data_IF_536261473779
#
_entry.id   IF_536261473779
#
_cell.length_a   1.000
_cell.length_b   1.000
_cell.length_c   1.000
_cell.angle_alpha   90.00
_cell.angle_beta   90.00
_cell.angle_gamma   90.00
#
_symmetry.space_group_name_H-M   'P 1'
#
loop_
_entity.id
_entity.type
_entity.pdbx_description
1 polymer ?
#
# COMPACT_ATOMS: atom_id res chain seq x y z
N UNK A 1 -6.82 21.71 -7.01
CA UNK A 1 -6.26 20.95 -6.27
C UNK A 1 -5.33 19.59 -6.72
N UNK A 2 -5.82 18.85 -7.98
CA UNK A 2 -5.79 17.66 -8.76
C UNK A 2 -3.96 18.05 -9.59
N UNK A 3 -3.94 19.46 -9.64
CA UNK A 3 -2.27 19.62 -10.58
C UNK A 3 -1.57 20.06 -9.41
N UNK A 4 -2.05 20.39 -7.94
CA UNK A 4 -1.00 20.37 -7.27
C UNK A 4 -0.70 19.27 -5.73
N UNK A 5 -1.48 18.83 -6.43
CA UNK A 5 -1.31 17.71 -4.42
C UNK A 5 -1.56 16.17 -5.73
N UNK A 6 -2.26 15.73 -6.54
CA UNK A 6 -2.30 14.46 -7.45
C UNK A 6 -1.35 13.48 -7.59
N UNK A 7 -0.07 14.15 -7.66
CA UNK A 7 0.99 13.44 -7.57
C UNK A 7 2.24 13.87 -6.56
N UNK A 8 2.58 12.63 -5.80
CA UNK A 8 3.84 13.62 -4.82
C UNK A 8 5.24 13.61 -5.46
N UNK A 9 5.40 13.05 -6.66
CA UNK A 9 6.66 12.80 -7.43
C UNK A 9 6.54 14.51 -8.39
N UNK A 10 5.52 15.29 -8.30
CA UNK A 10 5.64 16.17 -8.62
C UNK A 10 5.99 17.55 -7.82
N UNK A 11 5.98 17.20 -6.49
CA UNK A 11 6.39 18.42 -5.62
C UNK A 11 7.73 18.37 -5.87
N UNK A 12 8.46 19.40 -6.14
CA UNK A 12 10.13 19.27 -6.40
C UNK A 12 11.11 19.44 -4.87
N UNK A 13 12.04 18.58 -5.07
CA UNK A 13 13.03 18.78 -3.80
C UNK A 13 13.96 19.64 -3.56
N UNK A 14 14.11 19.81 -2.26
CA UNK A 14 14.86 21.19 -1.79
C UNK A 14 15.67 21.42 -2.78
N UNK A 15 16.26 22.83 -3.81
CA UNK A 15 17.32 23.35 -4.01
C UNK A 15 16.81 23.41 -5.58
N UNK A 16 15.96 21.96 -5.99
CA UNK A 16 14.93 22.36 -7.51
C UNK A 16 14.03 23.42 -7.38
N UNK A 17 14.11 23.72 -8.12
CA UNK A 17 12.91 25.37 -8.91
C UNK A 17 11.71 24.92 -8.90
N UNK A 18 10.92 25.70 -8.02
CA UNK A 18 9.37 25.71 -7.87
C UNK A 18 7.94 26.06 -8.14
N UNK A 19 7.93 26.54 -9.26
CA UNK A 19 6.84 27.49 -9.68
C UNK A 19 5.90 27.78 -8.90
N UNK A 20 4.86 27.06 -8.71
CA UNK A 20 3.66 26.42 -7.97
C UNK A 20 3.80 27.12 -6.48
N UNK A 21 5.32 26.64 -5.78
CA UNK A 21 5.53 26.94 -4.24
C UNK A 21 4.49 28.10 -3.38
N UNK A 22 3.77 29.15 -3.95
CA UNK A 22 3.26 29.93 -3.25
C UNK A 22 2.06 29.47 -3.72
N UNK A 23 1.42 28.82 -4.54
CA UNK A 23 -0.33 28.46 -4.69
C UNK A 23 -0.18 26.90 -3.56
N UNK A 24 1.15 26.08 -3.74
CA UNK A 24 1.15 25.17 -2.81
C UNK A 24 0.77 25.73 -1.43
N UNK A 25 1.55 26.75 -0.76
CA UNK A 25 1.65 27.40 0.71
C UNK A 25 0.17 28.14 0.86
N UNK A 26 -0.52 29.01 -0.11
CA UNK A 26 -1.85 29.42 0.05
C UNK A 26 -2.75 27.88 0.08
N UNK A 27 -2.94 26.55 -0.62
CA UNK A 27 -3.69 25.29 -0.30
C UNK A 27 -3.45 24.96 1.02
N UNK A 28 -2.07 25.01 1.31
CA UNK A 28 -2.16 24.65 2.75
C UNK A 28 -2.54 25.23 3.83
N UNK A 29 -2.47 26.54 3.34
CA UNK A 29 -3.00 27.76 4.54
C UNK A 29 -4.56 27.07 4.52
N UNK A 30 -5.21 27.10 3.86
CA UNK A 30 -6.71 27.47 3.61
C UNK A 30 -7.21 26.03 4.22
N UNK A 31 -6.63 24.70 4.34
CA UNK A 31 -6.57 23.81 4.63
C UNK A 31 -6.03 23.69 5.78
N UNK A 32 -6.03 24.57 6.32
CA UNK A 32 -4.92 24.43 8.34
C UNK A 32 -5.98 23.87 9.38
N UNK A 33 -6.98 24.30 9.00
CA UNK A 33 -7.63 22.79 10.23
C UNK A 33 -7.99 21.99 10.02
N UNK A 34 -8.31 21.33 8.61
CA UNK A 34 -7.94 20.03 8.52
C UNK A 34 -6.78 19.27 8.82
N UNK A 35 -5.72 20.19 8.49
CA UNK A 35 -4.32 19.60 8.58
C UNK A 35 -4.58 19.38 10.34
N UNK A 36 -4.83 20.55 10.47
CA UNK A 36 -4.55 20.26 12.64
C UNK A 36 -5.39 19.22 13.08
N UNK A 37 -6.88 19.00 12.41
CA UNK A 37 -7.53 18.23 12.67
C UNK A 37 -6.79 16.36 12.87
N UNK A 38 -6.64 15.91 11.22
CA UNK A 38 -5.96 15.19 10.99
C UNK A 38 -4.10 14.93 12.01
N UNK A 39 -3.67 15.60 12.68
CA UNK A 39 -2.64 15.25 13.37
C UNK A 39 -3.37 15.05 14.99
N UNK A 40 -4.31 15.77 15.21
CA UNK A 40 -5.17 15.50 16.40
C UNK A 40 -5.72 13.75 16.67
N UNK A 41 -6.14 14.02 15.69
CA UNK A 41 -6.82 12.41 15.71
C UNK A 41 -5.75 11.47 15.37
N UNK A 42 -4.70 11.59 14.71
CA UNK A 42 -3.24 10.23 14.53
C UNK A 42 -2.89 10.16 16.02
N UNK A 43 -2.86 11.21 16.63
CA UNK A 43 -2.36 11.42 18.20
C UNK A 43 -2.79 10.87 19.03
N UNK A 44 -4.19 10.46 18.59
CA UNK A 44 -5.00 9.75 19.60
C UNK A 44 -4.53 7.67 19.62
N UNK A 45 -4.29 7.70 18.17
CA UNK A 45 -3.84 6.47 17.75
C UNK A 45 -5.66 5.45 17.54
N UNK A 46 -5.24 3.74 17.48
CA UNK A 46 -6.09 3.38 17.20
C UNK A 46 -6.28 2.82 16.13
N UNK A 47 -7.45 2.54 15.87
CA UNK A 47 -8.26 1.69 14.58
C UNK A 47 -9.77 2.24 14.31
N UNK A 48 -10.10 3.07 13.02
CA UNK A 48 -11.30 3.52 12.71
C UNK A 48 -11.79 2.92 12.41
N UNK A 49 -13.30 2.70 12.99
CA UNK A 49 -14.28 1.80 11.81
C UNK A 49 -15.22 3.18 10.93
N UNK A 50 -15.53 2.60 9.96
CA UNK A 50 -16.52 3.24 9.36
C UNK A 50 -17.54 3.06 9.40
N UNK A 51 -18.63 4.16 9.75
CA UNK A 51 -19.72 4.36 9.95
C UNK A 51 -20.50 3.97 8.40
N UNK A 52 -20.27 2.52 8.43
CA UNK A 52 -20.89 2.16 6.88
C UNK A 52 -22.04 1.13 7.10
N UNK A 53 -23.16 1.13 6.96
CA UNK A 53 -23.93 -0.15 6.49
C UNK A 53 -23.49 -0.85 5.04
N UNK A 54 -22.56 -1.79 5.54
CA UNK A 54 -22.03 -2.64 4.51
C UNK A 54 -23.03 -3.18 3.70
N UNK A 55 -24.56 -3.67 3.81
CA UNK A 55 -26.07 -3.55 3.22
C UNK A 55 -26.29 -3.02 2.44
N UNK A 56 -26.50 -1.70 2.71
CA UNK A 56 -27.03 -0.41 2.36
C UNK A 56 -26.26 0.71 1.22
N UNK A 57 -24.67 0.96 1.80
CA UNK A 57 -24.33 1.95 0.98
C UNK A 57 -23.23 2.00 0.32
N UNK A 58 -23.50 1.65 -0.93
CA UNK A 58 -22.38 1.53 -1.78
C UNK A 58 -22.06 3.26 -2.08
N UNK A 59 -22.89 4.11 -2.04
CA UNK A 59 -22.60 5.00 -2.73
C UNK A 59 -21.44 5.64 -1.09
N UNK A 60 -21.45 5.82 0.21
CA UNK A 60 -20.92 6.08 1.24
C UNK A 60 -19.51 6.01 0.68
N UNK A 61 -19.17 4.20 0.26
CA UNK A 61 -17.75 3.75 0.00
C UNK A 61 -17.08 4.66 -0.52
N UNK A 62 -17.37 5.09 -1.88
CA UNK A 62 -16.84 5.88 -3.21
C UNK A 62 -16.60 7.32 -2.50
N UNK A 63 -17.25 7.74 -1.80
CA UNK A 63 -17.29 9.19 -0.85
C UNK A 63 -16.68 9.24 0.04
N UNK A 64 -16.17 8.06 0.76
CA UNK A 64 -15.02 7.83 1.80
C UNK A 64 -13.42 7.47 1.65
N UNK A 65 -13.98 6.89 0.51
CA UNK A 65 -12.35 6.41 -0.01
C UNK A 65 -11.66 7.76 -0.88
N UNK A 66 -12.35 9.10 -1.71
CA UNK A 66 -12.13 10.18 -2.38
C UNK A 66 -11.55 10.97 -0.80
N UNK A 67 -12.40 11.17 0.52
CA UNK A 67 -11.83 11.64 1.73
C UNK A 67 -10.28 11.27 2.48
N UNK A 68 -10.02 10.10 2.70
CA UNK A 68 -9.27 9.21 2.64
C UNK A 68 -7.88 9.45 2.02
N UNK A 69 -8.24 9.14 0.58
CA UNK A 69 -7.31 10.04 -0.20
C UNK A 69 -6.66 11.44 -0.29
N UNK A 70 -7.88 12.14 0.12
CA UNK A 70 -8.00 13.63 0.15
C UNK A 70 -6.91 14.03 1.18
N UNK A 71 -7.07 13.36 2.80
CA UNK A 71 -6.50 13.26 3.70
C UNK A 71 -5.10 13.03 3.20
N UNK A 72 -4.96 12.14 2.89
CA UNK A 72 -2.93 11.58 2.47
C UNK A 72 -2.69 12.64 1.58
N UNK A 73 -3.15 13.19 0.68
CA UNK A 73 -2.29 14.12 -0.64
C UNK A 73 -2.39 15.35 0.57
N UNK A 74 -3.19 15.55 1.39
CA UNK A 74 -2.83 17.02 2.19
C UNK A 74 -1.53 17.34 3.13
N UNK A 75 -1.47 15.64 3.36
CA UNK A 75 -0.49 15.54 4.72
C UNK A 75 0.92 15.38 3.49
N UNK A 76 1.29 14.85 2.45
CA UNK A 76 2.13 14.64 1.69
C UNK A 76 2.40 16.42 0.96
N UNK A 77 1.20 17.00 0.89
CA UNK A 77 1.55 18.61 0.57
C UNK A 77 2.29 19.12 1.74
N UNK A 78 1.95 19.35 2.98
CA UNK A 78 2.39 19.78 4.20
C UNK A 78 3.57 19.26 4.34
N UNK A 79 4.24 17.80 4.05
CA UNK A 79 5.35 17.45 4.13
C UNK A 79 6.57 18.03 3.46
N UNK A 80 5.91 17.66 1.69
CA UNK A 80 6.45 18.85 0.84
C UNK A 80 7.39 19.89 0.70
N UNK A 81 6.05 20.84 1.16
CA UNK A 81 6.40 21.89 1.87
C UNK A 81 7.52 22.05 2.61
N UNK A 82 6.86 21.20 3.96
CA UNK A 82 7.85 21.83 5.35
C UNK A 82 9.31 21.15 4.72
N UNK A 83 9.54 20.54 3.89
CA UNK A 83 10.88 19.85 3.66
C UNK A 83 11.38 21.12 2.39
N UNK A 84 10.85 21.60 1.62
CA UNK A 84 11.24 22.32 0.56
C UNK A 84 11.67 23.49 1.38
N UNK A 85 10.90 24.44 2.39
CA UNK A 85 10.85 25.47 3.48
C UNK A 85 12.04 25.09 4.09
N UNK A 86 12.92 23.99 4.35
CA UNK A 86 13.42 23.84 5.13
C UNK A 86 13.57 23.36 6.88
N UNK A 87 12.23 22.99 6.85
CA UNK A 87 11.75 22.91 8.19
C UNK A 87 11.38 21.42 8.47
N UNK A 88 12.62 20.47 8.74
CA UNK A 88 12.36 19.53 9.11
C UNK A 88 11.61 18.68 9.87
N UNK A 89 11.53 19.08 11.39
CA UNK A 89 10.68 19.36 12.34
C UNK A 89 8.94 19.24 11.49
N UNK A 90 8.36 19.98 10.74
CA UNK A 90 7.64 19.78 10.24
C UNK A 90 7.18 18.68 9.01
N UNK A 91 7.92 18.45 8.64
CA UNK A 91 7.91 17.57 7.26
C UNK A 91 7.89 15.99 8.49
N UNK A 92 8.79 16.12 9.59
CA UNK A 92 8.59 14.57 9.84
C UNK A 92 7.49 14.61 10.59
N UNK A 93 6.73 15.77 11.24
CA UNK A 93 5.49 15.35 11.96
C UNK A 93 4.02 15.33 10.85
N UNK A 94 4.15 15.59 9.90
CA UNK A 94 3.03 15.22 8.95
C UNK A 94 3.64 13.53 8.18
N UNK A 95 4.79 13.45 8.16
CA UNK A 95 5.13 11.87 8.37
C UNK A 95 4.54 10.88 8.69
N UNK A 96 4.64 11.36 10.20
CA UNK A 96 4.17 10.48 11.47
C UNK A 96 2.57 10.79 11.54
N UNK A 97 2.11 11.72 10.83
CA UNK A 97 0.34 11.57 11.08
C UNK A 97 -0.15 10.96 10.37
N UNK A 98 0.69 11.08 8.47
CA UNK A 98 0.07 9.97 7.43
C UNK A 98 0.29 8.11 7.62
N UNK A 99 1.68 7.98 8.69
CA UNK A 99 1.59 7.13 9.30
C UNK A 99 0.60 6.41 10.11
N UNK A 100 0.04 7.23 11.34
CA UNK A 100 -0.80 7.04 11.91
C UNK A 100 -2.12 6.92 11.14
N UNK A 101 -2.32 7.86 9.96
CA UNK A 101 -3.66 7.65 9.75
C UNK A 101 -3.47 6.32 8.71
N UNK A 102 -2.69 6.05 8.64
CA UNK A 102 -2.47 4.56 7.65
C UNK A 102 -2.99 3.69 8.74
N UNK A 103 -2.25 3.60 9.62
CA UNK A 103 -3.01 2.38 10.74
C UNK A 103 -4.02 1.96 11.26
N UNK A 104 -4.39 3.50 10.90
CA UNK A 104 -6.10 3.84 11.60
C UNK A 104 -7.34 3.09 10.77
N UNK A 105 -6.62 3.45 9.54
CA UNK A 105 -7.74 2.45 8.77
C UNK A 105 -7.66 1.08 8.13
N UNK A 106 -6.47 0.85 8.42
CA UNK A 106 -6.55 -0.79 8.56
C UNK A 106 -7.81 -1.78 9.09
N UNK A 107 -7.86 -2.84 8.60
CA UNK A 107 -8.97 -3.77 9.13
C UNK A 107 -10.07 -3.32 8.67
N UNK A 108 -10.66 -2.74 7.62
CA UNK A 108 -11.89 -2.52 6.90
C UNK A 108 -12.13 -4.28 6.80
N UNK A 109 -13.41 -4.90 6.63
CA UNK A 109 -14.26 -6.04 6.61
C UNK A 109 -14.80 -6.11 5.00
N UNK A 110 -14.09 -5.27 4.36
CA UNK A 110 -14.26 -5.03 2.74
C UNK A 110 -13.16 -5.22 1.73
N UNK A 111 -13.16 -5.30 0.65
CA UNK A 111 -12.16 -5.27 -0.03
C UNK A 111 -12.27 -4.03 -0.87
N UNK A 112 -12.50 -3.11 -1.18
CA UNK A 112 -12.73 -1.99 -1.45
C UNK A 112 -11.81 -0.99 -0.42
N UNK A 113 -12.20 -1.50 0.88
CA UNK A 113 -11.22 -0.41 2.33
C UNK A 113 -9.98 -1.30 2.20
N UNK A 114 -9.84 -2.20 1.91
CA UNK A 114 -8.35 -3.67 1.65
C UNK A 114 -7.76 -2.48 1.00
N UNK A 115 -8.35 -2.37 -0.83
CA UNK A 115 -7.04 -2.37 -1.48
C UNK A 115 -7.27 -0.74 -1.98
N UNK A 116 -8.03 0.21 -1.34
CA UNK A 116 -7.91 2.13 -0.69
C UNK A 116 -6.41 1.83 -0.17
N UNK A 117 -6.57 1.23 1.28
CA UNK A 117 -5.43 1.12 2.43
C UNK A 117 -4.18 0.99 1.21
N UNK A 118 -4.40 -0.80 0.59
CA UNK A 118 -2.80 -0.47 0.18
C UNK A 118 -2.44 0.24 -0.84
N UNK A 119 -3.40 1.31 -1.56
CA UNK A 119 -3.37 2.54 -2.36
C UNK A 119 -2.14 3.67 -1.51
N UNK A 120 -2.99 3.59 -0.12
CA UNK A 120 -2.44 4.87 0.72
C UNK A 120 -1.33 3.91 0.86
N UNK A 121 -0.72 3.09 1.27
CA UNK A 121 0.88 2.18 1.58
C UNK A 121 1.49 2.79 0.28
N UNK A 122 1.28 3.00 -0.88
CA UNK A 122 2.35 2.90 -1.62
C UNK A 122 2.85 4.88 -1.70
N UNK A 123 1.55 5.70 -1.71
CA UNK A 123 1.89 7.05 -1.36
C UNK A 123 2.22 7.40 -0.18
N UNK A 124 2.12 6.57 1.18
CA UNK A 124 3.34 6.73 2.09
C UNK A 124 4.92 6.16 2.31
N UNK A 125 4.79 5.28 1.42
CA UNK A 125 6.22 4.23 0.82
C UNK A 125 7.04 5.73 0.20
N UNK A 126 6.31 6.17 -1.02
CA UNK A 126 7.27 7.40 -1.76
C UNK A 126 7.17 8.46 -1.32
N UNK A 127 6.34 8.85 -0.26
CA UNK A 127 6.59 10.58 0.70
C UNK A 127 7.79 9.92 1.27
N UNK A 128 7.78 8.81 2.45
CA UNK A 128 9.08 8.49 3.16
C UNK A 128 10.32 8.45 2.45
N UNK A 129 10.20 7.44 0.97
CA UNK A 129 11.41 7.99 0.23
C UNK A 129 12.21 8.59 0.13
N UNK A 130 11.33 9.60 -0.45
CA UNK A 130 11.42 10.89 -1.01
C UNK A 130 11.91 12.26 -0.64
N UNK A 131 11.37 12.11 0.79
CA UNK A 131 11.67 12.99 2.10
C UNK A 131 12.34 12.61 3.30
N UNK A 132 13.00 11.59 3.11
CA UNK A 132 14.17 10.65 4.60
C UNK A 132 14.99 11.71 4.81
N UNK A 133 15.92 12.16 3.62
CA UNK A 133 16.90 13.29 3.58
C UNK A 133 16.74 14.28 4.39
N UNK A 134 15.47 14.92 3.94
CA UNK A 134 14.43 16.44 4.47
C UNK A 134 14.33 16.22 5.82
N UNK A 135 13.66 15.32 6.27
CA UNK A 135 12.96 14.79 7.82
C UNK A 135 13.72 14.66 8.63
N UNK A 136 15.26 14.46 8.93
CA UNK A 136 16.19 14.81 10.12
C UNK A 136 15.83 13.84 10.83
N UNK A 137 15.27 12.26 10.71
CA UNK A 137 15.04 11.61 11.43
C UNK A 137 16.24 10.83 12.31
N UNK A 138 15.86 10.78 13.97
CA UNK A 138 16.67 9.71 14.95
C UNK A 138 16.46 8.41 14.49
N UNK A 139 17.36 7.60 14.89
CA UNK A 139 17.44 6.22 14.53
C UNK A 139 16.30 6.17 15.69
N UNK A 140 15.86 6.26 17.42
CA UNK A 140 14.94 6.05 17.76
C UNK A 140 13.58 6.11 16.79
N UNK A 141 13.34 7.39 16.67
CA UNK A 141 12.35 7.87 15.64
C UNK A 141 11.65 6.62 14.32
N UNK A 142 12.98 6.14 13.53
CA UNK A 142 12.65 5.66 12.63
C UNK A 142 12.67 3.91 12.79
N UNK A 143 13.15 3.61 14.23
CA UNK A 143 12.66 2.46 14.49
C UNK A 143 10.95 2.04 14.62
N UNK A 144 10.47 3.19 15.84
CA UNK A 144 9.17 3.32 16.02
C UNK A 144 8.35 3.26 15.18
N UNK A 145 8.60 4.01 13.76
CA UNK A 145 7.86 4.00 12.70
C UNK A 145 8.20 2.65 11.79
N UNK A 146 9.35 2.08 11.57
CA UNK A 146 9.23 0.87 11.25
C UNK A 146 8.44 -0.52 11.92
N UNK A 147 8.70 -0.47 13.55
CA UNK A 147 7.65 -0.72 14.34
C UNK A 147 6.42 -1.08 13.80
N UNK A 148 6.05 0.21 14.22
CA UNK A 148 4.40 0.60 13.51
C UNK A 148 3.94 -0.12 12.31
N UNK A 149 5.09 0.28 11.11
CA UNK A 149 4.54 -0.26 9.74
C UNK A 149 4.56 -1.63 9.70
N UNK A 150 5.42 -2.20 10.23
CA UNK A 150 5.65 -3.73 9.96
C UNK A 150 5.06 -4.60 11.11
N UNK A 151 3.99 -3.87 12.00
CA UNK A 151 3.13 -4.45 13.17
C UNK A 151 2.11 -5.00 11.93
N UNK A 152 1.67 -4.99 10.80
CA UNK A 152 0.50 -4.77 9.75
C UNK A 152 1.10 -6.41 9.17
N UNK A 153 -0.23 -7.06 9.56
CA UNK A 153 -0.55 -8.63 8.65
C UNK A 153 -1.52 -8.35 7.78
N UNK A 154 -0.84 -8.49 6.61
CA UNK A 154 -1.83 -8.57 5.01
C UNK A 154 -2.32 -9.46 5.03
N UNK A 155 -1.81 -10.20 5.23
CA UNK A 155 -2.72 -11.60 4.93
C UNK A 155 -4.25 -11.88 5.84
N UNK A 156 -4.22 -11.61 7.11
CA UNK A 156 -5.18 -11.71 8.04
C UNK A 156 -5.89 -10.21 7.49
N UNK A 157 -5.14 -9.59 7.12
CA UNK A 157 -6.42 -8.09 6.83
C UNK A 157 -7.06 -8.40 5.35
N UNK A 158 -6.12 -9.34 4.42
CA UNK A 158 -7.03 -9.96 3.14
C UNK A 158 -8.24 -11.12 3.23
N UNK A 159 -7.45 -11.63 4.31
CA UNK A 159 -8.40 -12.64 4.45
C UNK A 159 -10.01 -12.32 5.72
N UNK A 160 -9.83 -11.23 6.01
CA UNK A 160 -10.87 -10.62 6.70
C UNK A 160 -11.83 -9.80 5.87
N UNK A 161 -11.15 -8.94 5.13
CA UNK A 161 -11.77 -8.32 3.99
C UNK A 161 -12.54 -9.65 2.81
N UNK A 162 -12.12 -10.75 2.62
CA UNK A 162 -12.58 -11.51 2.02
C UNK A 162 -13.85 -11.95 2.30
N UNK A 163 -13.82 -12.50 3.53
CA UNK A 163 -15.00 -12.58 4.51
C UNK A 163 -16.29 -11.62 4.40
N UNK A 164 -15.51 -10.31 5.02
CA UNK A 164 -16.68 -9.26 4.74
C UNK A 164 -17.57 -9.27 3.77
N UNK A 165 -16.85 -9.25 2.56
CA UNK A 165 -17.26 -9.16 0.74
C UNK A 165 -18.20 -10.35 0.85
N UNK A 166 -17.52 -11.43 0.96
CA UNK A 166 -18.27 -12.43 1.23
C UNK A 166 -19.83 -12.27 1.71
N UNK A 167 -19.80 -11.91 2.94
CA UNK A 167 -21.18 -11.80 3.53
C UNK A 167 -22.35 -10.16 3.09
N UNK A 168 -21.29 -9.51 2.49
CA UNK A 168 -22.40 -8.21 1.90
C UNK A 168 -22.92 -8.47 0.60
N UNK A 169 -22.23 -8.99 -0.27
CA UNK A 169 -22.67 -10.28 -1.62
C UNK A 169 -23.80 -10.93 -1.31
N UNK A 170 -23.55 -12.29 -0.22
CA UNK A 170 -24.65 -13.31 -0.04
C UNK A 170 -25.91 -12.56 0.45
N UNK A 171 -25.77 -10.94 1.27
CA UNK A 171 -27.00 -10.06 1.78
C UNK A 171 -27.93 -9.60 0.82
N UNK A 172 -26.71 -9.13 -0.35
CA UNK A 172 -27.06 -8.09 -1.56
C UNK A 172 -28.05 -9.50 -2.54
N UNK A 173 -27.07 -10.68 -2.97
CA UNK A 173 -28.34 -11.68 -3.26
C UNK A 173 -29.71 -11.62 -2.86
N UNK A 174 -29.58 -12.12 -1.41
CA UNK A 174 -30.66 -12.03 -1.05
C UNK A 174 -32.12 -11.27 -0.80
N UNK A 175 -31.90 -9.50 -1.12
CA UNK A 175 -32.65 -8.93 -1.20
C UNK A 175 -32.91 -8.27 -2.75
N UNK A 176 -31.80 -8.91 -3.87
CA UNK A 176 -31.79 -8.61 -5.59
C UNK A 176 -32.22 -9.76 -5.83
N UNK A 177 -31.44 -10.84 -5.91
CA UNK A 177 -32.36 -11.92 -6.98
C UNK A 177 -31.97 -12.97 -6.29
N UNK A 178 -33.39 -13.12 -5.35
CA UNK A 178 -34.01 -14.51 -4.41
C UNK A 178 -34.03 -16.30 -4.92
N UNK A 179 -33.70 -16.09 -5.85
CA UNK A 179 -34.14 -17.12 -7.11
C UNK A 179 -32.63 -18.14 -7.60
N UNK A 180 -31.67 -17.56 -7.25
CA UNK A 180 -30.02 -17.88 -7.69
C UNK A 180 -29.26 -18.71 -6.30
N UNK A 181 -29.73 -19.89 -5.67
CA UNK A 181 -29.13 -20.46 -4.57
C UNK A 181 -27.94 -20.91 -5.37
N UNK A 182 -27.12 -21.27 -6.50
CA UNK A 182 -26.12 -21.79 -6.92
C UNK A 182 -25.09 -20.84 -7.25
N UNK A 183 -25.15 -19.43 -6.92
CA UNK A 183 -24.39 -18.30 -6.37
C UNK A 183 -23.48 -18.56 -5.62
N UNK A 184 -24.32 -18.08 -4.31
CA UNK A 184 -23.45 -17.92 -2.86
C UNK A 184 -23.02 -18.80 -2.68
N UNK A 185 -23.26 -20.44 -3.16
CA UNK A 185 -22.70 -21.57 -2.44
C UNK A 185 -21.15 -21.08 -3.59
N UNK A 186 -21.25 -20.97 -4.68
CA UNK A 186 -19.81 -21.07 -5.32
C UNK A 186 -19.21 -19.69 -4.81
N UNK A 187 -19.77 -18.89 -4.25
CA UNK A 187 -19.06 -17.40 -3.39
C UNK A 187 -18.54 -18.24 -2.16
N UNK A 188 -19.46 -18.51 -1.08
CA UNK A 188 -18.41 -19.41 -0.14
C UNK A 188 -17.50 -20.04 -0.27
N UNK A 189 -17.71 -21.24 -1.56
CA UNK A 189 -16.47 -22.13 -1.96
C UNK A 189 -15.33 -21.11 -2.51
N UNK A 190 -15.26 -20.04 -2.94
CA UNK A 190 -14.36 -19.09 -3.66
C UNK A 190 -14.04 -18.47 -2.43
N UNK A 191 -14.43 -17.91 -1.78
CA UNK A 191 -13.97 -17.18 -0.57
C UNK A 191 -13.34 -18.14 0.83
N UNK A 192 -13.62 -19.49 1.21
CA UNK A 192 -12.75 -20.36 2.08
C UNK A 192 -11.74 -20.92 1.40
N UNK A 193 -11.95 -21.22 0.07
CA UNK A 193 -10.37 -21.49 -1.29
C UNK A 193 -9.59 -20.12 -0.97
N UNK A 194 -9.92 -19.05 -0.93
CA UNK A 194 -9.08 -18.10 -0.94
C UNK A 194 -8.24 -17.82 0.10
N UNK A 195 -9.14 -17.97 1.55
CA UNK A 195 -8.81 -17.58 2.70
C UNK A 195 -7.87 -18.68 3.30
N UNK A 196 -8.05 -19.75 2.66
CA UNK A 196 -7.19 -20.95 2.68
C UNK A 196 -5.41 -20.99 1.84
N UNK A 197 -5.74 -20.41 1.17
CA UNK A 197 -5.17 -20.33 0.09
C UNK A 197 -3.93 -19.28 0.60
N UNK A 198 -4.26 -18.48 1.81
CA UNK A 198 -3.22 -17.56 2.07
C UNK A 198 -2.60 -17.98 3.67
N UNK A 199 -3.09 -19.11 3.84
CA UNK A 199 -1.98 -20.23 4.43
C UNK A 199 -0.66 -20.21 3.87
N UNK A 200 -0.58 -20.16 2.54
CA UNK A 200 0.48 -20.47 1.55
C UNK A 200 1.92 -19.41 1.84
N UNK A 201 2.92 -19.41 1.66
CA UNK A 201 3.54 -18.89 0.89
C UNK A 201 2.97 -17.56 -0.36
N UNK A 202 3.42 -16.72 -0.73
CA UNK A 202 3.17 -15.87 -1.62
C UNK A 202 3.52 -16.28 -2.59
N UNK A 203 4.36 -17.09 -3.32
CA UNK A 203 4.51 -17.23 -5.05
C UNK A 203 3.25 -18.52 -5.28
N UNK A 204 3.34 -19.18 -3.83
CA UNK A 204 2.20 -20.31 -3.93
C UNK A 204 0.59 -19.53 -4.15
N UNK A 205 0.28 -18.56 -3.40
CA UNK A 205 -1.23 -17.88 -3.28
C UNK A 205 -1.22 -17.57 -4.96
N UNK A 206 -0.13 -16.53 -5.32
CA UNK A 206 -0.14 -16.22 -6.66
C UNK A 206 -0.35 -17.32 -8.10
N UNK A 207 0.61 -18.09 -7.53
CA UNK A 207 0.47 -19.63 -8.66
C UNK A 207 -1.51 -20.29 -8.42
N UNK A 208 -2.25 -20.24 -7.12
CA UNK A 208 -3.28 -20.54 -7.01
C UNK A 208 -3.91 -19.73 -7.13
N UNK A 209 -4.11 -18.38 -6.99
CA UNK A 209 -5.14 -17.59 -7.73
C UNK A 209 -5.29 -17.55 -9.33
N UNK A 210 -3.98 -17.78 -9.79
CA UNK A 210 -3.69 -17.57 -11.57
C UNK A 210 -4.77 -18.94 -12.09
N UNK A 211 -4.33 -20.04 -11.39
CA UNK A 211 -4.58 -21.35 -11.87
C UNK A 211 -6.54 -21.58 -11.67
N UNK A 212 -7.06 -20.98 -10.35
CA UNK A 212 -8.31 -20.83 -10.39
C UNK A 212 -9.19 -19.73 -11.20
N UNK A 213 -8.26 -18.89 -11.58
CA UNK A 213 -8.93 -17.50 -12.87
C UNK A 213 -8.97 -18.26 -14.18
N UNK A 214 -7.48 -18.82 -14.44
CA UNK A 214 -7.63 -19.54 -16.05
C UNK A 214 -8.75 -20.83 -16.04
N UNK A 215 -9.03 -21.67 -14.85
CA UNK A 215 -10.08 -22.39 -14.76
C UNK A 215 -11.42 -22.26 -15.11
N UNK A 216 -11.67 -20.77 -14.52
CA UNK A 216 -12.90 -20.42 -14.73
C UNK A 216 -13.62 -19.75 -15.84
N UNK A 217 -12.24 -19.00 -16.63
CA UNK A 217 -12.27 -18.94 -18.12
C UNK A 217 -12.67 -19.80 -19.19
N UNK A 218 -12.19 -21.13 -18.47
CA UNK A 218 -12.31 -21.85 -19.55
C UNK A 218 -14.01 -22.71 -19.47
N UNK A 219 -13.86 -22.79 -18.17
CA UNK A 219 -15.71 -23.35 -17.90
C UNK A 219 -16.59 -22.10 -18.61
N UNK A 220 -16.19 -21.01 -18.59
CA UNK A 220 -17.26 -19.92 -19.15
C UNK A 220 -17.32 -19.59 -20.57
N UNK A 221 -16.13 -20.36 -21.42
CA UNK A 221 -16.10 -20.59 -22.60
C UNK A 221 -17.34 -21.88 -23.44
N UNK A 222 -17.41 -22.73 -22.55
CA UNK A 222 -18.11 -24.26 -22.41
C UNK A 222 -19.73 -23.94 -22.20
N UNK A 223 -20.11 -22.98 -21.09
CA UNK A 223 -21.43 -23.14 -20.38
C UNK A 223 -22.13 -21.88 -21.62
N UNK A 224 -23.56 -22.55 -21.83
CA UNK A 224 -24.26 -22.06 -22.80
C UNK A 224 -24.47 -20.50 -22.31
N UNK A 225 -24.76 -19.33 -22.87
CA UNK A 225 -24.99 -18.16 -22.56
C UNK A 225 -26.09 -17.80 -22.30
N UNK A 226 -26.75 -18.57 -20.97
CA UNK A 226 -28.59 -17.50 -20.59
C UNK A 226 -28.07 -17.37 -19.03
N UNK A 227 -26.80 -17.35 -18.36
CA UNK A 227 -26.65 -16.93 -16.96
C UNK A 227 -25.48 -15.90 -16.73
N UNK A 228 -25.67 -14.67 -17.02
CA UNK A 228 -24.49 -13.67 -16.63
C UNK A 228 -25.13 -13.91 -15.00
N UNK A 229 -24.34 -14.67 -13.82
CA UNK A 229 -24.64 -14.57 -12.87
C UNK A 229 -23.84 -13.66 -12.72
N UNK A 230 -24.59 -12.47 -11.53
CA UNK A 230 -23.80 -11.43 -10.97
C UNK A 230 -22.41 -11.31 -10.51
N UNK A 231 -22.23 -12.92 -9.98
CA UNK A 231 -20.76 -13.44 -9.61
C UNK A 231 -19.70 -13.73 -10.52
N UNK A 232 -19.91 -13.55 -11.73
CA UNK A 232 -18.87 -13.29 -12.93
C UNK A 232 -18.88 -12.05 -13.27
N UNK A 233 -19.38 -10.92 -12.87
CA UNK A 233 -18.61 -9.10 -12.70
C UNK A 233 -17.83 -9.70 -11.95
N UNK A 234 -17.54 -9.85 -11.33
CA UNK A 234 -16.43 -9.60 -10.09
C UNK A 234 -14.95 -10.38 -10.30
N UNK A 235 -15.10 -11.43 -10.97
CA UNK A 235 -14.24 -12.44 -11.25
C UNK A 235 -12.93 -11.69 -12.18
N UNK A 236 -12.69 -10.80 -12.37
CA UNK A 236 -11.53 -10.11 -12.84
C UNK A 236 -10.75 -9.47 -11.57
N UNK A 237 -11.86 -8.90 -10.69
CA UNK A 237 -11.07 -8.80 -9.40
C UNK A 237 -10.96 -9.63 -8.59
N UNK A 238 -11.25 -10.81 -8.42
CA UNK A 238 -10.34 -12.05 -7.64
C UNK A 238 -9.40 -12.09 -7.70
N UNK A 239 -9.00 -11.93 -9.09
CA UNK A 239 -7.81 -12.65 -9.45
C UNK A 239 -6.75 -11.60 -8.99
N UNK A 240 -7.04 -10.83 -9.15
CA UNK A 240 -5.89 -9.41 -8.92
C UNK A 240 -6.20 -9.16 -7.15
N UNK A 241 -6.26 -9.75 -6.58
CA UNK A 241 -6.54 -10.05 -4.97
C UNK A 241 -5.46 -10.66 -4.12
N UNK A 242 -4.48 -11.39 -4.75
CA UNK A 242 -3.76 -12.01 -4.64
C UNK A 242 -2.55 -10.93 -4.74
N UNK A 243 -2.45 -10.50 -5.90
CA UNK A 243 -1.27 -9.28 -6.48
C UNK A 243 -1.50 -8.56 -5.47
N UNK A 244 -2.80 -7.98 -5.51
CA UNK A 244 -2.77 -6.98 -4.24
C UNK A 244 -2.07 -6.74 -2.93
N UNK A 245 -2.28 -8.37 -2.13
CA UNK A 245 -1.74 -8.78 -1.07
C UNK A 245 -0.14 -8.88 -1.42
N UNK A 246 0.11 -9.43 -2.04
CA UNK A 246 1.97 -9.60 -2.30
C UNK A 246 2.32 -8.31 -2.53
N UNK A 247 1.97 -7.09 -3.44
CA UNK A 247 2.28 -6.14 -3.35
C UNK A 247 2.23 -5.17 -1.94
N UNK A 248 1.14 -5.59 -1.44
CA UNK A 248 1.15 -4.75 -0.09
C UNK A 248 2.38 -5.55 0.78
N UNK A 249 2.65 -6.43 1.19
CA UNK A 249 3.55 -7.16 1.78
C UNK A 249 5.05 -7.23 0.85
N UNK A 250 5.47 -6.82 -0.26
CA UNK A 250 6.64 -6.05 -0.83
C UNK A 250 7.13 -4.81 -0.41
N UNK A 251 5.46 -3.93 -0.50
CA UNK A 251 6.19 -2.44 -0.55
C UNK A 251 6.32 -2.71 1.13
N UNK A 252 5.82 -3.27 2.36
CA UNK A 252 6.25 -3.66 3.25
C UNK A 252 7.37 -3.66 3.60
N UNK A 253 7.91 -4.72 3.04
CA UNK A 253 9.09 -5.55 3.32
C UNK A 253 10.41 -4.18 2.96
N UNK A 254 10.14 -3.58 1.56
CA UNK A 254 10.92 -3.10 1.27
C UNK A 254 11.16 -1.50 2.21
N UNK A 255 10.20 -0.78 2.71
CA UNK A 255 9.99 0.06 3.65
C UNK A 255 10.77 -0.43 5.05
N UNK A 256 10.29 -1.61 5.61
CA UNK A 256 11.48 -2.18 6.21
C UNK A 256 12.48 -2.22 6.04
N UNK A 257 13.28 -2.56 4.92
CA UNK A 257 14.68 -2.85 4.41
C UNK A 257 15.03 -1.53 4.23
N UNK A 258 14.31 -0.36 3.55
CA UNK A 258 14.81 1.16 4.04
C UNK A 258 15.22 1.64 4.67
N UNK A 259 13.99 1.69 5.63
CA UNK A 259 14.07 2.19 7.05
C UNK A 259 15.34 1.39 7.79
N UNK A 260 15.33 0.19 7.57
CA UNK A 260 16.83 -0.29 8.70
C UNK A 260 18.51 -0.20 7.44
N UNK A 261 18.36 0.01 6.40
CA UNK A 261 19.33 0.58 5.82
C UNK A 261 20.17 1.96 6.21
N UNK A 262 18.64 2.77 6.20
CA UNK A 262 18.84 4.46 7.20
C UNK A 262 19.48 4.33 8.52
N UNK A 263 18.95 3.54 9.21
CA UNK A 263 18.89 3.21 10.67
C UNK A 263 20.56 3.04 10.63
N UNK A 264 21.21 2.11 10.00
CA UNK A 264 22.44 1.26 9.33
C UNK A 264 23.05 2.86 9.21
N UNK A 265 23.26 3.86 8.46
CA UNK A 265 23.75 4.63 7.88
C UNK A 265 23.90 5.90 8.93
N UNK A 266 22.60 5.87 10.28
CA UNK A 266 22.62 6.45 11.35
C UNK A 266 23.93 6.00 12.30
N UNK A 267 24.11 4.65 12.22
CA UNK A 267 24.79 4.15 13.26
C UNK A 267 26.33 4.46 13.02
N UNK A 268 26.46 3.67 11.29
CA UNK A 268 27.68 3.76 10.70
C UNK A 268 28.56 4.56 10.16
N UNK A 269 27.92 5.96 9.61
CA UNK A 269 28.25 6.68 8.95
C UNK A 269 28.67 6.23 7.46
N UNK A 270 27.76 5.63 7.15
CA UNK A 270 28.18 5.05 6.04
C UNK A 270 26.59 4.15 5.40
N UNK A 271 26.72 3.71 3.80
CA UNK A 271 25.56 2.89 3.61
C UNK A 271 26.63 1.27 3.67
N UNK A 272 25.50 0.12 3.39
CA UNK A 272 25.57 -1.08 3.70
C UNK A 272 26.16 -1.60 2.10
N UNK A 273 27.26 -1.97 1.96
CA UNK A 273 27.54 -2.53 0.62
C UNK A 273 26.56 -3.99 0.17
N UNK A 274 26.09 -4.46 1.17
CA UNK A 274 24.92 -5.44 1.09
C UNK A 274 23.72 -5.66 2.15
N UNK A 275 22.77 -5.79 1.73
CA UNK A 275 21.49 -6.09 2.49
C UNK A 275 21.97 -7.12 3.71
N UNK A 276 22.86 -8.27 3.38
CA UNK A 276 23.55 -8.79 4.74
C UNK A 276 24.50 -8.36 5.72
N UNK A 277 24.97 -6.67 5.39
CA UNK A 277 25.51 -6.20 6.05
C UNK A 277 24.47 -5.11 7.47
N UNK A 278 23.16 -5.21 7.26
CA UNK A 278 22.45 -4.99 8.05
C UNK A 278 22.19 -5.21 9.44
N UNK A 279 22.35 -5.29 10.17
CA UNK A 279 22.01 -5.89 11.43
C UNK A 279 20.42 -6.21 11.53
N UNK A 280 20.65 -7.68 11.85
CA UNK A 280 19.25 -8.61 12.48
C UNK A 280 18.58 -7.58 13.19
N UNK A 281 18.97 -7.31 14.72
CA UNK A 281 18.41 -5.78 15.34
C UNK A 281 17.90 -5.14 14.51
N UNK A 282 18.27 -4.51 13.35
CA UNK A 282 17.43 -3.13 12.84
C UNK A 282 16.49 -3.60 11.87
N UNK A 283 16.21 -5.50 11.92
CA UNK A 283 15.22 -5.42 11.01
C UNK A 283 14.07 -6.11 11.85
N UNK A 284 12.52 -5.24 11.65
CA UNK A 284 11.79 -5.57 13.13
C UNK A 284 10.66 -6.61 12.50
N UNK A 285 10.68 -7.35 13.69
CA UNK A 285 9.82 -8.61 13.48
C UNK A 285 8.32 -8.64 13.12
N UNK A 286 7.66 -8.81 12.57
CA UNK A 286 6.05 -9.23 12.88
C UNK A 286 6.15 -9.69 13.90
N UNK A 287 4.57 -10.22 14.25
CA UNK A 287 4.01 -10.63 15.65
C UNK A 287 4.65 -12.34 15.68
N UNK A 288 4.66 -12.95 14.21
CA UNK A 288 4.92 -14.18 14.62
C UNK A 288 6.27 -14.56 13.62
N UNK A 289 7.23 -13.55 13.43
CA UNK A 289 8.56 -13.95 12.58
C UNK A 289 9.06 -12.97 12.54
N UNK A 290 10.61 -12.50 11.78
CA UNK A 290 11.30 -11.50 11.37
C UNK A 290 10.51 -11.55 9.84
N UNK A 291 10.43 -10.10 9.60
CA UNK A 291 9.80 -10.06 8.19
C UNK A 291 11.07 -10.20 7.19
N UNK A 292 10.35 -11.37 6.67
CA UNK A 292 11.85 -11.61 5.78
C UNK A 292 12.13 -10.79 4.48
N UNK A 293 13.40 -10.25 4.23
CA UNK A 293 14.02 -9.99 3.08
C UNK A 293 13.58 -10.27 2.09
N UNK A 294 12.48 -11.04 1.73
CA UNK A 294 12.49 -12.13 0.58
C UNK A 294 11.35 -11.48 0.49
N UNK A 295 11.49 -11.02 -1.29
CA UNK A 295 10.58 -10.79 -2.38
C UNK A 295 9.05 -11.75 -2.39
N UNK A 296 7.74 -11.30 -2.65
CA UNK A 296 6.57 -12.02 -2.46
C UNK A 296 6.27 -12.78 -3.41
N UNK A 297 7.11 -12.49 -4.60
CA UNK A 297 6.40 -12.63 -5.84
C UNK A 297 7.50 -13.94 -6.20
N UNK A 298 8.97 -13.95 -6.40
CA UNK A 298 9.27 -15.08 -6.34
C UNK A 298 9.87 -15.92 -4.93
N UNK A 299 9.58 -15.94 -3.95
CA UNK A 299 10.24 -16.32 -2.80
C UNK A 299 11.56 -16.08 -2.41
N UNK A 300 12.50 -15.17 -3.50
CA UNK A 300 14.08 -15.07 -3.29
C UNK A 300 14.24 -13.96 -2.53
N UNK A 301 15.72 -13.31 -1.92
CA UNK A 301 15.95 -12.32 -0.97
C UNK A 301 15.69 -10.85 -2.05
N UNK A 302 15.48 -9.60 -1.79
CA UNK A 302 15.22 -8.41 -2.29
C UNK A 302 16.25 -8.20 -2.84
N UNK A 303 16.26 -7.31 -3.81
CA UNK A 303 17.34 -6.89 -4.64
C UNK A 303 18.08 -5.64 -4.04
N UNK A 304 19.24 -5.44 -4.11
CA UNK A 304 20.11 -4.42 -3.82
C UNK A 304 21.04 -3.76 -4.54
N UNK A 305 21.16 -2.97 -4.88
CA UNK A 305 22.26 -2.21 -5.76
C UNK A 305 22.50 -0.60 -5.39
N UNK A 306 23.62 -0.56 -5.17
CA UNK A 306 24.31 0.76 -4.90
C UNK A 306 24.55 1.28 -6.23
N UNK A 307 24.30 2.58 -6.09
CA UNK A 307 24.36 3.46 -7.31
C UNK A 307 25.69 4.84 -6.53
N UNK A 308 25.97 5.67 -7.41
CA UNK A 308 26.76 6.65 -6.81
C UNK A 308 25.87 7.51 -6.04
N UNK A 309 24.70 7.62 -6.68
CA UNK A 309 24.06 9.04 -5.65
C UNK A 309 22.92 8.13 -4.22
N UNK A 310 22.66 6.98 -4.57
CA UNK A 310 21.84 6.44 -4.31
C UNK A 310 22.16 4.85 -3.82
N UNK A 311 21.20 4.27 -2.86
CA UNK A 311 20.99 2.93 -3.13
C UNK A 311 19.60 2.51 -3.02
N UNK A 312 19.30 1.56 -3.58
CA UNK A 312 17.88 0.86 -3.80
C UNK A 312 17.92 -0.84 -3.81
N UNK A 313 16.94 -0.67 -2.88
CA UNK A 313 16.47 -2.24 -2.86
C UNK A 313 14.84 -2.03 -3.79
N UNK A 314 15.09 -3.38 -4.12
CA UNK A 314 14.11 -3.59 -4.74
C UNK A 314 13.48 -4.67 -4.90
N UNK A 315 11.93 -5.54 -5.62
CA UNK A 315 11.38 -6.30 -5.49
C UNK A 315 11.09 -6.49 -7.28
N UNK A 316 10.91 -7.65 -7.61
CA UNK A 316 10.78 -7.91 -9.34
C UNK A 316 8.83 -7.71 -9.40
N UNK A 317 8.40 -7.37 -8.77
CA UNK A 317 7.23 -6.89 -9.01
C UNK A 317 5.98 -8.31 -9.83
N UNK A 318 5.12 -7.85 -10.28
CA UNK A 318 4.44 -8.55 -11.23
C UNK A 318 4.36 -9.22 -12.15
N UNK A 319 5.51 -8.86 -12.73
CA UNK A 319 5.55 -9.47 -14.17
C UNK A 319 6.83 -10.66 -13.72
N UNK A 320 7.01 -10.90 -12.57
CA UNK A 320 8.33 -11.41 -12.18
C UNK A 320 9.63 -11.43 -12.59
N UNK A 321 10.01 -10.76 -13.64
CA UNK A 321 11.36 -10.56 -14.34
C UNK A 321 12.07 -9.43 -13.54
N UNK A 322 13.45 -9.70 -13.36
CA UNK A 322 14.57 -8.94 -12.90
C UNK A 322 14.42 -7.50 -14.30
N UNK A 323 13.67 -6.70 -13.48
CA UNK A 323 14.44 -5.65 -14.50
C UNK A 323 15.33 -4.64 -14.70
N UNK A 324 16.05 -5.06 -13.30
CA UNK A 324 17.53 -4.07 -12.85
C UNK A 324 17.11 -3.33 -11.80
N UNK A 325 15.94 -2.87 -11.28
CA UNK A 325 15.76 -1.95 -10.22
C UNK A 325 15.33 -0.75 -11.00
N UNK A 326 14.35 -1.11 -12.96
CA UNK A 326 13.62 0.07 -13.22
C UNK A 326 12.44 -0.17 -12.38
N UNK A 327 12.29 1.06 -11.51
CA UNK A 327 11.13 1.40 -10.75
C UNK A 327 11.14 2.86 -10.39
N UNK A 328 11.76 3.85 -11.95
CA UNK A 328 11.09 5.13 -11.64
C UNK A 328 9.93 5.12 -12.75
N UNK A 329 8.92 5.58 -11.69
CA UNK A 329 7.42 6.10 -11.98
C UNK A 329 7.37 6.96 -13.41
N UNK A 330 7.45 6.30 -14.45
CA UNK A 330 6.87 7.20 -15.81
C UNK A 330 5.55 7.33 -15.86
N UNK A 331 5.34 8.38 -16.53
CA UNK A 331 3.71 9.54 -16.04
C UNK A 331 2.90 8.92 -17.04
N UNK A 332 3.34 7.60 -17.81
CA UNK A 332 2.09 7.15 -18.28
C UNK A 332 1.54 5.50 -17.77
N UNK A 333 0.90 5.69 -15.95
CA UNK A 333 -0.24 4.59 -15.81
C UNK A 333 -0.93 4.70 -16.92
N UNK A 334 -1.23 5.49 -17.68
CA UNK A 334 -2.67 5.85 -18.71
C UNK A 334 -2.39 4.51 -19.67
N UNK A 335 -0.81 3.70 -20.46
CA UNK A 335 -0.49 3.42 -21.02
C UNK A 335 -0.19 2.04 -21.29
N UNK A 336 -0.26 1.03 -19.52
CA UNK A 336 0.11 0.30 -18.57
C UNK A 336 1.91 -0.37 -18.94
N UNK A 337 2.17 1.22 -18.75
CA UNK A 337 3.52 0.64 -18.96
C UNK A 337 4.62 1.48 -17.89
N UNK A 338 3.88 1.08 -16.66
CA UNK A 338 4.23 1.62 -15.63
C UNK A 338 5.84 0.80 -14.89
N UNK A 339 6.59 1.35 -13.91
CA UNK A 339 7.76 0.16 -13.67
C UNK A 339 7.54 -0.87 -13.38
N UNK A 340 8.63 -1.71 -13.73
CA UNK A 340 8.26 -3.25 -14.06
C UNK A 340 8.90 -3.66 -12.42
N UNK A 341 9.38 -3.48 -12.04
CA UNK A 341 10.02 -3.76 -10.37
C UNK A 341 9.55 -2.19 -9.55
N UNK A 342 9.12 -2.74 -8.41
CA UNK A 342 8.98 -2.13 -6.99
C UNK A 342 10.12 -2.12 -6.23
N UNK A 343 10.56 -0.62 -5.79
CA UNK A 343 11.70 0.13 -5.41
C UNK A 343 11.20 0.80 -4.21
N UNK A 344 12.52 0.73 -3.42
CA UNK A 344 12.81 1.87 -1.71
C UNK A 344 14.23 2.57 -2.09
N UNK A 345 14.48 3.78 -2.17
CA UNK A 345 15.39 4.93 -2.56
C UNK A 345 15.86 5.05 -1.38
N UNK A 346 17.03 4.94 -1.35
CA UNK A 346 18.04 5.95 0.14
C UNK A 346 19.15 6.55 -0.72
N UNK A 347 18.92 7.96 -0.83
CA UNK A 347 19.96 8.73 -1.41
C UNK A 347 21.03 9.30 -0.42
N UNK A 348 22.13 8.80 -1.03
CA UNK A 348 23.26 9.27 -0.10
C UNK A 348 23.50 10.89 0.25
#
# INVERSE_FOLDING_TARGET
>A
MQQLAGDPTRIPLPGEPWDLESQAVAVRNVHRAELKALHDAASVGGQARLPIDYKLDFEKFESFDNHIRGAFMLLQLEAGVAAYQGDPAKCRAAQKTAVGLYLAIQGQPDLTGFLGANSQLSRLSSTLERLLPYSQWTESELSKLQQQLCSIDYRQQLKLAIAGECVTEVASYEQFYPLTNGSEIEMLRWSLFARQSLDNEWPVVLAQFQSMGAQKTAERKTRFRFSKLPFDVYAPFRNQLAASGAHAAARRSLINAGLAVERFRLRHGRLPATLAEVDTDLLERGQDEAIPLTDPFDGKPLKYLVQPERCLIYSIGDDQLDNGGDVDFDETWANHKGPLDMGFSIRR
#
